data_IF_698903608303
#
_entry.id   IF_698903608303
#
_cell.length_a   1.000
_cell.length_b   1.000
_cell.length_c   1.000
_cell.angle_alpha   90.00
_cell.angle_beta   90.00
_cell.angle_gamma   90.00
#
_symmetry.space_group_name_H-M   'P 1'
#
loop_
_entity.id
_entity.type
_entity.pdbx_description
1 polymer ?
#
# COMPACT_ATOMS: atom_id res chain seq x y z
N UNK A 1 -7.98 2.09 2.67
CA UNK A 1 -8.87 2.80 1.80
C UNK A 1 -9.34 2.15 0.24
N UNK A 2 -7.70 2.54 -0.62
CA UNK A 2 -8.06 1.35 -1.56
C UNK A 2 -8.59 -0.07 -1.77
N UNK A 3 -8.43 -0.58 -0.95
CA UNK A 3 -8.68 -2.10 -0.69
C UNK A 3 -10.78 -1.84 -0.48
N UNK A 4 -11.10 -0.62 0.18
CA UNK A 4 -12.53 -0.50 0.11
C UNK A 4 -13.17 -0.07 -0.53
N UNK A 5 -12.77 1.08 -1.15
CA UNK A 5 -12.70 1.52 -2.79
C UNK A 5 -13.06 0.51 -3.83
N UNK A 6 -12.16 -0.93 -3.89
CA UNK A 6 -12.56 -1.99 -4.47
C UNK A 6 -13.22 -3.13 -4.10
N UNK A 7 -13.70 -3.05 -2.63
CA UNK A 7 -14.08 -3.98 -2.22
C UNK A 7 -13.37 -5.27 -2.34
N UNK A 8 -12.51 -5.45 -2.46
CA UNK A 8 -11.25 -6.42 -2.72
C UNK A 8 -9.84 -6.32 -1.88
N UNK A 9 -9.33 -6.86 -1.43
CA UNK A 9 -8.03 -7.01 -0.71
C UNK A 9 -7.17 -6.93 -1.81
N UNK A 10 -6.45 -5.87 -2.48
CA UNK A 10 -5.60 -5.88 -3.75
C UNK A 10 -4.24 -5.35 -2.63
N UNK A 11 -4.44 -4.32 -1.98
CA UNK A 11 -3.12 -4.03 -1.30
C UNK A 11 -2.92 -4.24 0.26
N UNK A 12 -1.85 -4.41 0.31
CA UNK A 12 -1.58 -5.08 2.24
C UNK A 12 -1.91 -4.23 3.23
N UNK A 13 -2.45 -4.37 4.00
CA UNK A 13 -2.52 -3.68 5.67
C UNK A 13 -2.22 -4.30 6.47
N UNK A 14 -1.25 -3.39 7.64
CA UNK A 14 -0.84 -3.47 8.68
C UNK A 14 -1.10 -2.30 9.94
N UNK A 15 -0.81 -2.63 10.76
CA UNK A 15 -0.85 -1.22 11.61
C UNK A 15 0.54 -0.47 11.98
N UNK A 16 1.09 -0.89 11.18
CA UNK A 16 2.92 -0.22 11.17
C UNK A 16 2.83 0.33 9.83
N UNK A 17 3.49 1.54 9.91
CA UNK A 17 3.49 2.29 8.71
C UNK A 17 4.62 1.76 7.88
N UNK A 18 4.35 2.32 6.57
CA UNK A 18 5.60 2.14 5.23
C UNK A 18 5.52 0.62 4.65
N UNK A 19 4.12 0.34 4.69
CA UNK A 19 3.84 -1.13 4.26
C UNK A 19 3.89 -0.94 2.70
N UNK A 20 3.48 0.09 1.74
CA UNK A 20 3.41 0.14 0.43
C UNK A 20 4.54 0.26 0.37
N UNK A 21 4.99 -0.41 -0.63
CA UNK A 21 6.53 -0.09 -1.37
C UNK A 21 6.68 0.22 -2.95
N UNK A 22 5.47 -0.78 -3.77
CA UNK A 22 5.83 -0.56 -4.69
C UNK A 22 4.65 0.22 -5.03
N UNK A 23 4.12 1.08 -6.54
CA UNK A 23 2.97 1.56 -6.57
C UNK A 23 2.06 0.73 -7.19
N UNK A 24 0.98 0.48 -6.09
CA UNK A 24 -0.46 -0.73 -6.80
C UNK A 24 -1.35 -0.31 -7.61
N UNK A 25 -1.52 -0.09 -8.69
CA UNK A 25 -2.88 0.31 -9.81
C UNK A 25 -4.07 -0.53 -8.93
N UNK A 26 -5.03 0.31 -8.70
CA UNK A 26 -6.43 -0.23 -8.54
C UNK A 26 -7.38 -0.04 -9.27
N UNK A 27 -8.21 -0.73 -9.93
CA UNK A 27 -9.06 -0.01 -10.83
C UNK A 27 -11.08 -0.42 -9.88
N UNK A 28 -11.79 0.72 -10.24
CA UNK A 28 -12.83 1.16 -10.14
C UNK A 28 -13.49 1.47 -10.85
N UNK A 29 -14.71 0.55 -11.55
CA UNK A 29 -15.85 0.97 -12.92
C UNK A 29 -16.79 1.37 -11.64
N UNK A 30 -17.25 2.68 -11.53
CA UNK A 30 -18.86 3.48 -11.78
C UNK A 30 -19.67 3.41 -12.77
N UNK A 31 -20.55 3.48 -12.60
CA UNK A 31 -21.86 3.72 -13.27
C UNK A 31 -21.24 5.31 -14.06
N UNK A 32 -21.34 4.96 -15.72
CA UNK A 32 -20.36 5.98 -16.24
C UNK A 32 -19.17 6.44 -16.42
N UNK A 33 -18.69 5.34 -16.00
CA UNK A 33 -16.99 6.14 -15.81
C UNK A 33 -16.25 4.95 -15.18
N UNK A 34 -14.69 5.32 -15.41
CA UNK A 34 -13.98 4.38 -14.82
C UNK A 34 -12.70 4.84 -13.48
N UNK A 35 -12.64 4.77 -12.61
CA UNK A 35 -11.24 5.44 -11.88
C UNK A 35 -10.24 4.56 -11.19
N UNK A 36 -9.01 4.75 -12.16
CA UNK A 36 -7.91 4.10 -11.77
C UNK A 36 -6.86 5.00 -10.30
N UNK A 37 -6.92 4.38 -9.35
CA UNK A 37 -6.63 4.75 -8.29
C UNK A 37 -4.57 4.33 -8.37
N UNK A 38 -4.09 5.04 -7.46
CA UNK A 38 -2.35 5.12 -7.74
C UNK A 38 -2.44 4.63 -6.08
N UNK A 39 -2.28 3.69 -5.08
CA UNK A 39 -2.01 3.61 -4.05
C UNK A 39 -0.14 3.79 -4.36
N UNK A 40 0.33 4.50 -3.73
CA UNK A 40 1.60 5.07 -3.35
C UNK A 40 2.10 4.61 -1.89
N UNK A 41 3.47 4.76 -1.88
CA UNK A 41 4.36 4.42 -0.57
C UNK A 41 4.22 5.99 0.22
N UNK A 42 4.13 5.92 1.53
CA UNK A 42 3.58 6.65 2.56
C UNK A 42 4.80 8.00 2.66
N UNK A 43 5.22 9.16 2.02
CA UNK A 43 6.05 10.24 2.63
C UNK A 43 6.58 10.20 4.18
N UNK A 44 7.84 10.19 4.36
CA UNK A 44 8.33 10.33 5.80
C UNK A 44 9.61 10.32 5.64
N UNK A 45 10.42 11.43 6.33
CA UNK A 45 11.76 11.18 6.40
C UNK A 45 12.57 10.53 7.34
N UNK A 46 12.39 9.38 6.51
CA UNK A 46 13.42 7.82 7.32
C UNK A 46 14.97 8.52 6.47
N UNK A 47 16.26 8.35 7.45
CA UNK A 47 17.04 8.24 7.21
C UNK A 47 17.76 7.08 5.80
N UNK A 48 17.08 5.95 5.71
CA UNK A 48 17.64 5.28 5.18
C UNK A 48 16.91 5.36 3.51
N UNK A 49 17.64 5.06 2.85
CA UNK A 49 18.03 5.49 1.38
C UNK A 49 16.31 4.55 0.54
N UNK A 50 15.82 3.67 1.49
CA UNK A 50 14.65 2.69 0.70
C UNK A 50 13.87 3.57 1.19
N UNK A 51 13.42 4.44 2.21
CA UNK A 51 12.54 5.45 2.44
C UNK A 51 12.74 7.01 1.96
N UNK A 52 13.81 7.19 1.51
CA UNK A 52 13.88 8.33 0.58
C UNK A 52 13.80 7.85 -0.99
N UNK A 53 13.78 6.79 -1.43
CA UNK A 53 13.37 5.97 -2.76
C UNK A 53 11.81 6.14 -2.68
N UNK A 54 11.42 5.44 -1.74
CA UNK A 54 9.61 5.45 -1.55
C UNK A 54 9.29 6.74 -1.17
N UNK A 55 9.58 8.02 -0.75
CA UNK A 55 8.92 9.22 -0.77
C UNK A 55 9.02 10.07 -2.05
N UNK A 56 10.42 9.80 -2.93
CA UNK A 56 10.56 10.25 -4.08
C UNK A 56 9.34 9.82 -5.15
N UNK A 57 9.08 8.35 -5.08
CA UNK A 57 8.36 7.94 -5.81
C UNK A 57 6.75 8.49 -5.78
N UNK A 58 6.33 8.96 -4.26
CA UNK A 58 5.28 8.99 -3.83
C UNK A 58 4.84 10.41 -4.55
N UNK A 59 6.27 11.32 -4.17
CA UNK A 59 6.03 12.69 -4.73
C UNK A 59 6.31 12.96 -6.29
N UNK A 60 6.56 12.05 -6.62
CA UNK A 60 6.73 12.12 -8.34
C UNK A 60 5.14 11.80 -8.73
N UNK A 61 5.05 10.90 -8.46
CA UNK A 61 3.24 10.53 -9.09
C UNK A 61 2.15 10.93 -8.56
N UNK A 62 2.39 12.69 -8.17
CA UNK A 62 1.90 13.69 -7.89
C UNK A 62 0.93 14.22 -9.06
N UNK A 63 2.33 14.44 -9.86
CA UNK A 63 2.29 14.72 -11.32
C UNK A 63 2.08 14.41 -12.30
N UNK A 64 1.79 13.13 -11.59
CA UNK A 64 0.98 12.20 -13.35
C UNK A 64 -0.53 11.47 -13.41
N UNK A 65 -1.52 12.21 -12.26
CA UNK A 65 -2.82 11.90 -11.82
C UNK A 65 -3.25 12.81 -11.81
N UNK A 66 -4.66 13.16 -12.17
CA UNK A 66 -5.54 13.77 -12.49
C UNK A 66 -6.11 14.82 -11.40
N UNK A 67 -6.29 13.84 -10.05
CA UNK A 67 -7.17 14.44 -9.10
C UNK A 67 -6.19 13.38 -7.94
N UNK A 68 -5.16 13.99 -6.73
CA UNK A 68 -4.43 13.87 -5.75
C UNK A 68 -5.65 13.59 -4.74
N UNK A 69 -5.95 12.23 -4.17
CA UNK A 69 -6.41 12.45 -2.66
C UNK A 69 -5.65 11.87 -1.43
N UNK A 70 -5.45 13.53 -0.63
CA UNK A 70 -4.76 13.54 0.32
C UNK A 70 -4.93 12.89 1.87
N UNK A 71 -4.43 11.90 2.16
CA UNK A 71 -5.34 11.24 3.13
C UNK A 71 -4.55 11.43 4.50
N UNK A 72 -5.34 11.76 5.62
CA UNK A 72 -4.90 11.97 7.04
C UNK A 72 -5.62 11.11 7.92
N UNK A 73 -4.85 10.91 8.95
CA UNK A 73 -5.73 9.68 10.07
C UNK A 73 -6.01 11.04 11.12
N UNK A 74 -7.48 10.48 11.36
CA UNK A 74 -8.45 11.34 12.15
C UNK A 74 -8.17 11.64 13.40
N UNK A 75 -7.30 10.43 13.75
CA UNK A 75 -6.75 10.64 15.25
C UNK A 75 -5.12 12.03 15.38
N UNK A 76 -5.32 12.49 14.67
CA UNK A 76 -4.42 13.91 14.70
C UNK A 76 -5.42 15.00 14.31
N UNK A 77 -6.78 14.93 14.76
CA UNK A 77 -7.23 16.10 14.40
C UNK A 77 -7.02 17.39 16.00
N UNK A 78 -6.74 16.45 17.26
CA UNK A 78 -6.56 17.19 18.50
C UNK A 78 -5.17 17.98 18.13
N UNK A 79 -4.30 17.63 17.41
CA UNK A 79 -3.07 18.19 17.14
C UNK A 79 -3.09 19.70 16.76
N UNK A 80 -2.52 20.97 17.44
CA UNK A 80 -2.30 21.87 17.02
C UNK A 80 -1.63 22.67 15.71
N UNK A 81 -0.88 21.53 14.87
CA UNK A 81 -0.58 21.65 13.65
C UNK A 81 -0.04 20.39 12.92
N UNK A 82 -0.08 20.33 11.78
CA UNK A 82 -0.26 19.67 11.29
C UNK A 82 1.45 18.83 10.79
N UNK A 83 1.81 17.69 10.57
CA UNK A 83 2.98 17.21 10.96
C UNK A 83 3.73 17.76 9.91
N UNK A 84 5.08 17.44 10.16
CA UNK A 84 6.25 18.12 9.61
C UNK A 84 6.25 17.52 7.82
N UNK A 85 5.86 16.22 7.76
CA UNK A 85 5.45 15.25 6.51
C UNK A 85 4.39 15.43 5.65
N UNK A 86 3.19 15.56 6.40
CA UNK A 86 1.93 16.23 5.79
C UNK A 86 2.17 17.36 5.28
N UNK A 87 2.66 18.80 5.82
CA UNK A 87 2.56 19.86 5.46
C UNK A 87 4.01 20.09 3.86
N UNK A 88 5.03 18.94 3.92
CA UNK A 88 5.78 18.23 2.95
C UNK A 88 4.98 17.80 1.57
N UNK A 89 4.41 17.15 1.93
CA UNK A 89 3.27 16.75 0.79
C UNK A 89 1.92 17.80 0.79
N UNK A 90 1.65 18.29 1.04
CA UNK A 90 0.70 19.19 0.98
C UNK A 90 1.69 20.83 -0.09
N UNK A 91 2.89 21.00 0.16
CA UNK A 91 3.62 22.13 -0.55
C UNK A 91 4.21 21.38 -2.03
N UNK A 92 4.25 20.22 -2.21
CA UNK A 92 4.39 19.21 -3.10
C UNK A 92 3.17 19.13 -4.03
N UNK A 93 1.87 19.32 -3.27
CA UNK A 93 0.54 19.08 -4.35
C UNK A 93 0.50 20.77 -4.89
N UNK A 94 0.86 21.79 -3.97
CA UNK A 94 0.08 23.20 -4.01
C UNK A 94 1.69 23.70 -5.40
N UNK A 95 2.48 22.65 -5.62
CA UNK A 95 4.02 23.19 -6.99
C UNK A 95 2.93 21.75 -8.07
N UNK A 96 2.43 21.33 -7.88
CA UNK A 96 1.94 20.17 -8.74
C UNK A 96 0.57 20.53 -9.65
N UNK A 97 0.37 21.84 -9.66
CA UNK A 97 -1.19 22.56 -10.40
C UNK A 97 -2.40 21.47 -10.22
N UNK A 98 -2.07 20.10 -9.82
CA UNK A 98 -2.49 18.91 -9.84
C UNK A 98 -4.27 19.40 -8.89
N UNK A 99 -5.25 19.13 -9.18
CA UNK A 99 -6.55 19.12 -7.83
C UNK A 99 -6.66 18.03 -6.63
N UNK A 100 -6.46 18.40 -5.73
CA UNK A 100 -6.90 18.03 -4.22
C UNK A 100 -7.31 17.51 -3.40
N UNK A 101 -7.98 16.30 -3.34
CA UNK A 101 -9.21 16.38 -2.34
C UNK A 101 -8.51 15.70 -0.93
N UNK A 102 -8.51 16.79 0.31
CA UNK A 102 -8.37 15.80 1.39
C UNK A 102 -8.94 14.78 2.38
N UNK A 103 -8.60 13.66 2.63
CA UNK A 103 -9.65 12.55 3.18
C UNK A 103 -9.54 12.33 4.62
N UNK A 104 -9.90 13.09 5.46
CA UNK A 104 -10.02 12.68 6.78
C UNK A 104 -10.47 11.32 7.05
N UNK A 105 -9.70 10.25 7.00
CA UNK A 105 -9.61 8.79 7.48
C UNK A 105 -9.58 8.53 8.89
N UNK A 106 -10.35 7.51 9.47
CA UNK A 106 -10.72 6.59 10.50
C UNK A 106 -11.92 7.89 11.28
N UNK A 107 -12.57 8.42 11.19
CA UNK A 107 -13.58 9.15 11.86
C UNK A 107 -14.40 8.22 12.38
N UNK A 108 -14.36 7.22 12.64
CA UNK A 108 -15.04 6.05 13.64
C UNK A 108 -14.34 5.98 14.99
N UNK A 109 -12.83 6.51 14.70
CA UNK A 109 -12.16 6.12 15.73
C UNK A 109 -12.23 7.28 16.54
N UNK A 110 -12.42 8.65 16.96
CA UNK A 110 -12.57 9.72 17.10
C UNK A 110 -13.85 10.76 17.28
N UNK A 111 -14.23 11.25 18.51
CA UNK A 111 -15.61 12.06 18.31
C UNK A 111 -15.86 12.84 17.32
N UNK A 112 -16.73 13.52 16.80
CA UNK A 112 -17.02 13.90 15.83
C UNK A 112 -16.67 15.94 15.77
N UNK A 113 -17.11 16.43 17.32
CA UNK A 113 -16.73 17.26 17.34
C UNK A 113 -15.16 17.56 17.65
N UNK A 114 -13.93 16.71 17.41
CA UNK A 114 -12.84 17.12 17.29
C UNK A 114 -12.31 17.04 16.24
N UNK A 115 -13.42 16.81 14.52
CA UNK A 115 -12.62 17.10 14.06
C UNK A 115 -12.49 18.40 12.99
N UNK A 116 -13.34 19.31 13.74
CA UNK A 116 -13.36 20.74 13.06
C UNK A 116 -12.12 21.58 13.07
N UNK A 117 -11.15 21.26 13.96
CA UNK A 117 -9.77 21.75 13.89
C UNK A 117 -9.23 21.49 13.14
N UNK A 118 -8.99 20.01 12.51
CA UNK A 118 -8.74 19.75 11.56
C UNK A 118 -9.08 20.20 9.89
N UNK A 119 -9.96 20.09 10.28
CA UNK A 119 -10.87 20.71 9.01
C UNK A 119 -10.20 21.90 8.64
N UNK A 120 -10.62 23.04 9.47
CA UNK A 120 -9.96 24.10 9.63
C UNK A 120 -8.49 24.30 9.02
N UNK A 121 -7.38 23.40 9.91
CA UNK A 121 -6.10 23.57 8.92
C UNK A 121 -6.46 22.84 7.73
N UNK A 122 -6.90 21.94 7.22
CA UNK A 122 -6.56 21.77 6.42
C UNK A 122 -7.10 23.07 5.31
N UNK A 123 -8.27 23.45 5.61
CA UNK A 123 -9.14 24.34 4.39
C UNK A 123 -8.02 25.64 4.44
N UNK A 124 -7.13 26.35 5.62
CA UNK A 124 -6.09 27.06 5.56
C UNK A 124 -5.09 27.01 4.84
N UNK A 125 -4.36 25.31 4.49
CA UNK A 125 -3.78 25.04 3.35
C UNK A 125 -3.91 25.52 2.29
N UNK A 126 -5.43 25.92 1.73
CA UNK A 126 -5.48 26.85 0.73
C UNK A 126 -5.46 25.52 -0.98
N UNK A 127 -4.97 24.39 -0.98
CA UNK A 127 -4.81 23.77 -1.62
C UNK A 127 -5.87 22.11 -1.93
N UNK A 128 -6.88 22.07 -1.66
CA UNK A 128 -8.01 21.17 -1.59
C UNK A 128 -9.30 22.01 -1.71
N UNK A 129 -10.01 21.19 -2.71
CA UNK A 129 -11.02 21.40 -3.19
C UNK A 129 -11.63 21.07 -2.52
N UNK A 130 -11.72 19.57 -1.93
CA UNK A 130 -12.95 19.16 -1.04
C UNK A 130 -11.83 18.88 -0.08
N UNK A 131 -12.96 18.46 1.31
CA UNK A 131 -12.59 18.11 2.37
C UNK A 131 -13.70 17.01 2.62
N UNK A 132 -13.22 15.82 3.19
CA UNK A 132 -13.83 14.66 2.91
C UNK A 132 -14.10 13.80 4.27
N UNK A 133 -14.40 13.86 5.41
CA UNK A 133 -13.94 12.79 6.22
C UNK A 133 -14.59 11.67 5.98
N UNK A 134 -14.26 10.19 6.10
CA UNK A 134 -14.24 9.14 5.69
C UNK A 134 -13.88 7.85 6.75
N UNK A 135 -14.61 6.73 6.23
CA UNK A 135 -14.19 5.81 7.21
C UNK A 135 -13.95 4.45 6.23
N UNK A 136 -12.65 4.00 6.12
CA UNK A 136 -12.67 2.52 5.30
C UNK A 136 -12.84 1.61 5.56
N UNK A 137 -12.86 1.60 6.91
CA UNK A 137 -13.11 0.40 8.02
C UNK A 137 -14.41 0.25 7.91
N UNK A 138 -15.72 1.09 7.76
CA UNK A 138 -17.18 1.54 7.93
C UNK A 138 -17.65 1.37 6.70
N UNK A 139 -17.31 2.07 5.56
CA UNK A 139 -17.46 1.94 4.01
C UNK A 139 -18.41 3.47 4.08
N UNK A 140 -17.88 4.46 5.27
CA UNK A 140 -18.34 5.76 5.52
C UNK A 140 -18.04 6.75 4.39
N UNK A 141 -18.68 7.55 3.78
CA UNK A 141 -18.36 8.42 2.55
C UNK A 141 -17.54 7.99 1.55
N UNK A 142 -17.34 6.55 1.51
CA UNK A 142 -16.56 6.12 0.01
C UNK A 142 -17.05 6.86 -1.02
N UNK A 143 -18.80 6.32 -0.85
CA UNK A 143 -19.92 6.86 -2.30
C UNK A 143 -19.34 8.49 -2.45
N UNK A 144 -19.17 9.25 -1.31
CA UNK A 144 -19.29 11.01 -1.97
C UNK A 144 -17.85 10.98 -2.19
N UNK A 145 -16.36 10.09 -2.12
CA UNK A 145 -15.15 10.68 -2.49
C UNK A 145 -15.15 9.97 -3.90
N UNK A 146 -15.90 8.67 -4.35
CA UNK A 146 -16.19 8.30 -5.86
C UNK A 146 -16.88 9.15 -6.83
N UNK A 147 -17.73 10.07 -6.17
CA UNK A 147 -18.65 10.86 -6.74
C UNK A 147 -17.82 11.98 -6.79
N UNK A 148 -17.13 12.65 -6.02
CA UNK A 148 -16.15 13.79 -6.37
C UNK A 148 -15.57 13.60 -7.03
N UNK A 149 -14.06 12.21 -6.95
CA UNK A 149 -13.51 12.63 -7.66
C UNK A 149 -13.50 12.11 -9.33
N UNK A 150 -14.98 11.49 -9.57
CA UNK A 150 -15.43 11.53 -11.13
C UNK A 150 -15.77 12.64 -11.31
N UNK A 151 -16.27 14.02 -11.14
CA UNK A 151 -16.72 15.30 -11.26
C UNK A 151 -15.37 16.15 -11.93
N UNK A 152 -13.80 15.46 -11.82
CA UNK A 152 -12.65 16.16 -12.52
C UNK A 152 -12.22 15.37 -13.18
N UNK A 153 -12.22 14.12 -13.54
CA UNK A 153 -11.94 13.03 -14.07
C UNK A 153 -12.54 13.73 -15.89
N UNK A 154 -11.27 13.40 -16.87
CA UNK A 154 -11.34 13.69 -18.24
C UNK A 154 -12.46 12.77 -18.74
N UNK A 155 -13.29 13.12 -19.95
CA UNK A 155 -13.86 12.51 -20.79
C UNK A 155 -13.33 11.45 -21.23
N UNK A 156 -13.05 10.25 -21.43
CA UNK A 156 -12.31 8.85 -22.10
C UNK A 156 -13.13 7.76 -22.13
N UNK A 157 -12.44 6.80 -23.48
CA UNK A 157 -12.73 5.27 -22.90
C UNK A 157 -12.02 4.75 -21.81
N UNK A 158 -12.70 3.96 -21.64
CA UNK A 158 -11.83 2.74 -20.14
C UNK A 158 -10.80 2.90 -20.57
N UNK A 159 -9.92 2.74 -19.49
CA UNK A 159 -8.00 2.43 -19.76
C UNK A 159 -8.31 1.38 -19.66
N UNK A 160 -8.82 0.45 -18.93
CA UNK A 160 -8.50 -0.68 -18.39
C UNK A 160 -9.82 -1.51 -18.28
N UNK A 161 -9.66 -3.21 -19.30
CA UNK A 161 -11.61 -3.84 -19.11
C UNK A 161 -12.09 -3.62 -17.82
N UNK A 162 -13.55 -3.99 -17.77
CA UNK A 162 -14.34 -3.86 -16.20
C UNK A 162 -13.81 -4.68 -15.63
N UNK A 163 -13.32 -6.12 -15.78
CA UNK A 163 -13.00 -7.01 -14.90
C UNK A 163 -11.70 -7.01 -14.16
N UNK A 164 -10.76 -6.58 -14.71
CA UNK A 164 -9.48 -6.04 -14.55
C UNK A 164 -9.03 -4.94 -13.00
N UNK A 165 -8.79 -5.43 -12.05
CA UNK A 165 -8.92 -4.50 -10.22
C UNK A 165 -7.48 -4.28 -10.35
N UNK A 166 -6.52 -4.74 -11.18
CA UNK A 166 -5.28 -4.07 -10.54
C UNK A 166 -4.33 -4.26 -12.18
N UNK A 167 -2.87 -3.58 -12.27
CA UNK A 167 -2.23 -4.38 -13.54
C UNK A 167 -1.36 -4.65 -12.47
N UNK A 168 -1.09 -5.34 -11.80
CA UNK A 168 -0.03 -6.04 -10.73
C UNK A 168 -0.16 -7.88 -11.53
N UNK A 169 0.89 -8.67 -11.64
CA UNK A 169 0.16 -9.63 -11.80
C UNK A 169 0.07 -10.73 -10.17
N UNK A 170 -0.47 -11.83 -10.08
CA UNK A 170 -0.89 -12.53 -9.02
C UNK A 170 0.59 -12.97 -8.30
N UNK A 171 1.51 -13.27 -8.88
CA UNK A 171 2.57 -13.66 -8.53
C UNK A 171 3.05 -12.03 -7.31
N UNK A 172 3.06 -11.42 -7.74
CA UNK A 172 3.02 -10.05 -6.92
C UNK A 172 2.16 -10.19 -5.91
N UNK A 173 0.61 -9.90 -6.01
CA UNK A 173 -0.09 -10.30 -5.14
C UNK A 173 0.25 -11.11 -3.69
N UNK A 174 0.45 -11.96 -3.93
CA UNK A 174 1.23 -13.39 -3.55
C UNK A 174 2.12 -12.78 -2.88
N UNK A 175 3.40 -12.40 -3.20
CA UNK A 175 4.69 -11.95 -2.49
C UNK A 175 3.85 -10.67 -1.57
N UNK A 176 3.53 -9.92 -1.85
CA UNK A 176 2.68 -9.07 -0.64
C UNK A 176 1.59 -9.63 0.46
N UNK A 177 1.15 -10.38 0.58
CA UNK A 177 0.42 -11.20 1.24
C UNK A 177 1.55 -11.77 2.24
N UNK A 178 2.74 -12.59 1.51
CA UNK A 178 3.48 -13.08 2.84
C UNK A 178 4.40 -11.87 3.34
N UNK A 179 4.74 -10.95 2.72
CA UNK A 179 5.15 -9.31 3.53
C UNK A 179 4.48 -8.92 4.17
N UNK A 180 2.96 -8.99 4.08
CA UNK A 180 2.08 -8.66 5.25
C UNK A 180 2.16 -9.49 6.29
N UNK A 181 2.22 -10.96 6.11
CA UNK A 181 1.97 -11.52 7.80
C UNK A 181 3.73 -11.26 7.75
N UNK A 182 4.43 -11.62 7.30
CA UNK A 182 5.92 -10.97 8.36
C UNK A 182 5.90 -9.84 8.62
N UNK A 183 5.22 -8.69 8.50
CA UNK A 183 4.64 -7.36 8.99
C UNK A 183 3.88 -7.82 9.98
N UNK A 184 2.86 -8.59 10.02
CA UNK A 184 2.07 -8.56 11.09
C UNK A 184 3.10 -9.37 12.54
N UNK A 185 3.93 -10.48 12.03
CA UNK A 185 4.51 -11.43 12.89
C UNK A 185 5.61 -10.76 13.85
N UNK A 186 6.54 -9.91 12.88
CA UNK A 186 7.76 -9.45 13.41
C UNK A 186 7.58 -7.89 14.31
N UNK A 187 8.51 -8.21 15.10
CA UNK A 187 8.60 -6.66 16.04
C UNK A 187 9.65 -6.13 15.47
N UNK A 188 9.56 -4.90 16.21
CA UNK A 188 11.19 -3.72 15.70
C UNK A 188 11.05 -3.37 14.08
N UNK A 189 12.05 -3.11 13.80
CA UNK A 189 12.62 -2.58 12.20
C UNK A 189 12.78 -3.74 11.68
N UNK A 190 12.76 -4.77 12.07
CA UNK A 190 12.89 -6.15 10.82
C UNK A 190 11.98 -6.06 9.96
N UNK A 191 10.50 -5.94 9.41
CA UNK A 191 10.04 -5.72 8.47
C UNK A 191 10.81 -5.07 7.29
N UNK A 192 11.45 -3.77 7.69
CA UNK A 192 11.83 -2.87 6.88
C UNK A 192 13.05 -3.31 5.91
N UNK A 193 13.70 -4.62 6.49
CA UNK A 193 14.69 -5.34 5.87
C UNK A 193 14.49 -6.35 4.46
N UNK A 194 13.26 -6.73 4.68
CA UNK A 194 12.29 -7.92 4.09
C UNK A 194 12.29 -7.51 2.71
N UNK A 195 12.24 -8.43 1.70
CA UNK A 195 11.63 -8.47 0.56
C UNK A 195 11.30 -10.33 0.41
N UNK A 196 10.19 -9.89 -0.09
CA UNK A 196 9.40 -11.76 -1.11
C UNK A 196 9.71 -11.40 -2.01
N UNK A 197 10.26 -12.38 -2.70
CA UNK A 197 10.48 -13.12 -4.25
C UNK A 197 9.80 -14.00 -4.63
N UNK A 198 8.99 -14.28 -5.48
CA UNK A 198 8.10 -15.44 -6.03
C UNK A 198 9.22 -16.39 -6.89
N UNK A 199 10.04 -17.64 -6.69
CA UNK A 199 10.46 -18.16 -7.42
C UNK A 199 9.96 -18.85 -8.54
N UNK A 200 8.60 -19.67 -7.65
CA UNK A 200 7.96 -20.68 -8.68
C UNK A 200 6.39 -20.40 -8.69
N UNK A 201 5.54 -20.06 -9.38
CA UNK A 201 4.72 -20.30 -9.28
C UNK A 201 3.71 -21.62 -10.34
N UNK A 202 3.11 -22.64 -9.88
CA UNK A 202 3.27 -23.77 -10.77
C UNK A 202 1.76 -24.04 -10.31
N UNK A 203 0.69 -24.21 -11.18
CA UNK A 203 -0.43 -24.85 -11.36
C UNK A 203 -0.37 -26.33 -11.30
N UNK A 204 -0.45 -27.24 -10.49
CA UNK A 204 -1.00 -28.47 -10.86
C UNK A 204 -1.90 -29.15 -12.07
N UNK A 205 -0.94 -29.94 -12.88
CA UNK A 205 -2.20 -30.63 -13.88
C UNK A 205 -3.42 -31.13 -13.91
N UNK A 206 -3.98 -31.27 -12.20
CA UNK A 206 -5.03 -31.71 -11.68
C UNK A 206 -6.03 -30.27 -11.38
N UNK A 207 -5.47 -29.02 -11.33
CA UNK A 207 -5.78 -27.90 -11.11
C UNK A 207 -6.26 -27.41 -9.70
N UNK A 208 -6.29 -28.52 -9.12
CA UNK A 208 -6.36 -28.39 -7.37
C UNK A 208 -5.40 -27.49 -6.69
N UNK A 209 -4.56 -27.57 -7.02
CA UNK A 209 -3.19 -27.05 -6.18
C UNK A 209 -2.24 -26.09 -7.16
N UNK A 210 -1.94 -25.17 -6.07
CA UNK A 210 -0.69 -24.30 -6.56
C UNK A 210 0.23 -24.66 -5.82
N UNK A 211 1.53 -24.40 -6.34
CA UNK A 211 3.11 -24.78 -6.01
C UNK A 211 3.66 -23.29 -6.20
N UNK A 212 3.88 -23.12 -4.96
CA UNK A 212 4.49 -21.45 -4.41
C UNK A 212 5.57 -21.70 -3.85
N UNK A 213 7.04 -21.38 -4.34
CA UNK A 213 8.16 -21.09 -4.12
C UNK A 213 8.95 -20.28 -3.62
N UNK A 214 8.63 -19.38 -2.95
CA UNK A 214 9.27 -18.05 -2.68
C UNK A 214 10.01 -17.98 -1.56
N UNK A 215 11.34 -16.82 -2.32
CA UNK A 215 12.74 -16.33 -1.18
C UNK A 215 12.30 -15.11 -0.26
N UNK A 216 12.49 -14.99 0.75
CA UNK A 216 12.60 -14.23 1.64
C UNK A 216 13.90 -13.46 1.54
N UNK A 217 14.20 -12.46 1.99
CA UNK A 217 15.58 -11.87 1.72
C UNK A 217 15.51 -11.02 2.99
N UNK A 218 16.74 -11.27 3.21
CA UNK A 218 16.80 -10.57 4.75
C UNK A 218 18.47 -9.72 4.70
N UNK A 219 18.93 -8.74 5.12
CA UNK A 219 19.97 -8.15 5.33
C UNK A 219 21.31 -8.82 6.24
N UNK A 220 21.13 -9.22 6.78
CA UNK A 220 21.53 -9.96 8.41
C UNK A 220 21.57 -11.67 8.76
N UNK A 221 22.43 -12.18 9.03
CA UNK A 221 22.40 -13.15 9.83
C UNK A 221 21.34 -13.53 10.82
N UNK A 222 21.14 -12.46 11.89
CA UNK A 222 20.76 -12.24 12.91
C UNK A 222 18.92 -12.01 12.41
N UNK A 223 19.15 -11.18 11.69
CA UNK A 223 17.34 -11.18 10.69
C UNK A 223 17.05 -12.38 10.55
N UNK A 224 17.79 -13.30 9.74
CA UNK A 224 17.42 -14.41 9.26
C UNK A 224 17.40 -15.37 10.32
N UNK A 225 17.73 -15.59 11.74
CA UNK A 225 17.37 -16.06 13.06
C UNK A 225 16.40 -15.80 13.37
N UNK A 226 15.58 -14.38 13.89
CA UNK A 226 14.47 -13.89 13.66
C UNK A 226 13.13 -14.49 13.19
N UNK A 227 13.47 -14.47 11.63
CA UNK A 227 12.77 -14.38 10.66
C UNK A 227 12.26 -16.23 10.91
N UNK A 228 12.96 -17.28 10.84
CA UNK A 228 13.01 -18.63 11.14
C UNK A 228 12.47 -19.01 12.41
N UNK A 229 13.06 -18.03 13.77
CA UNK A 229 12.51 -18.26 15.34
C UNK A 229 13.15 -20.05 15.42
N UNK A 230 12.70 -19.83 17.00
CA UNK A 230 13.44 -21.44 17.41
C UNK A 230 12.66 -22.70 16.41
N UNK A 231 13.65 -23.47 16.12
CA UNK A 231 13.38 -24.44 15.57
C UNK A 231 12.37 -24.33 14.21
N UNK A 232 12.19 -23.21 13.26
CA UNK A 232 11.28 -22.87 12.59
C UNK A 232 10.04 -22.24 12.55
N UNK A 233 9.72 -22.15 13.95
CA UNK A 233 8.27 -22.04 14.68
C UNK A 233 7.81 -20.57 13.71
N UNK A 234 8.55 -19.41 13.75
CA UNK A 234 7.66 -18.36 13.34
C UNK A 234 7.70 -18.39 11.72
N UNK A 235 8.61 -18.96 11.61
CA UNK A 235 8.14 -18.61 9.48
C UNK A 235 7.47 -19.96 9.24
N UNK A 236 6.79 -20.95 10.28
CA UNK A 236 5.90 -21.65 9.71
C UNK A 236 4.37 -21.03 10.01
N UNK A 237 4.01 -20.53 11.41
CA UNK A 237 3.16 -19.51 11.38
C UNK A 237 2.83 -18.56 10.68
N UNK A 238 3.86 -17.92 9.96
CA UNK A 238 3.94 -16.59 9.14
C UNK A 238 3.02 -17.30 7.65
N UNK A 239 4.08 -18.33 7.29
CA UNK A 239 3.61 -19.41 6.06
C UNK A 239 2.17 -20.14 6.16
N UNK A 240 1.70 -20.27 7.53
CA UNK A 240 0.53 -20.91 7.54
C UNK A 240 -0.67 -19.55 7.32
N UNK A 241 -0.79 -18.60 7.76
CA UNK A 241 -1.33 -17.42 7.81
C UNK A 241 -1.35 -16.94 6.37
N UNK A 242 -0.68 -16.67 5.45
CA UNK A 242 0.04 -16.25 4.11
C UNK A 242 -1.04 -17.48 3.78
N UNK A 243 -0.90 -19.05 3.65
CA UNK A 243 -1.35 -19.51 2.62
C UNK A 243 -2.68 -19.31 2.66
N UNK A 244 -3.24 -19.12 4.02
CA UNK A 244 -4.74 -19.01 4.06
C UNK A 244 -5.24 -17.60 3.32
N UNK A 245 -4.77 -16.33 3.08
CA UNK A 245 -4.74 -15.44 2.94
C UNK A 245 -4.26 -15.63 0.71
N UNK A 246 -3.94 -16.42 1.00
CA UNK A 246 -3.37 -16.53 -0.82
C UNK A 246 -4.47 -18.02 -1.40
N UNK A 247 -4.83 -18.35 -0.56
CA UNK A 247 -6.05 -19.42 -0.74
C UNK A 247 -7.11 -19.11 -1.19
N UNK A 248 -7.67 -17.93 -0.36
CA UNK A 248 -8.56 -17.13 -0.51
C UNK A 248 -8.50 -15.81 -2.14
N UNK A 249 -7.41 -15.84 -2.20
CA UNK A 249 -7.34 -14.73 -3.61
C UNK A 249 -7.14 -15.58 -4.56
N UNK A 250 -6.67 -17.10 -4.67
CA UNK A 250 -6.51 -17.99 -5.81
C UNK A 250 -7.70 -18.95 -6.08
N UNK A 251 -8.15 -18.93 -4.99
CA UNK A 251 -10.14 -19.31 -5.36
C UNK A 251 -9.50 -21.35 -4.96
N UNK A 252 -7.92 -21.53 -4.91
CA UNK A 252 -7.40 -22.99 -4.61
C UNK A 252 -6.52 -23.74 -3.50
N UNK A 253 -6.43 -24.59 -3.41
CA UNK A 253 -5.58 -24.75 -2.53
C UNK A 253 -4.32 -24.65 -2.56
N UNK A 254 -3.22 -23.84 -2.07
CA UNK A 254 -1.91 -23.74 -2.44
C UNK A 254 -0.68 -24.63 -1.15
N UNK A 255 0.64 -24.75 -2.07
CA UNK A 255 1.61 -25.76 -1.30
C UNK A 255 2.50 -24.73 -1.62
N UNK A 256 2.98 -23.67 -0.01
CA UNK A 256 3.69 -22.71 0.08
C UNK A 256 4.76 -23.18 0.51
N UNK A 257 6.02 -22.86 -0.30
CA UNK A 257 7.63 -23.43 0.21
C UNK A 257 8.09 -22.11 0.59
N UNK A 258 8.33 -21.50 1.17
CA UNK A 258 9.53 -20.60 1.86
C UNK A 258 10.91 -20.98 1.88
N UNK A 259 11.92 -20.11 1.22
CA UNK A 259 13.35 -20.04 1.62
C UNK A 259 13.71 -18.83 2.32
N UNK A 260 14.11 -18.43 3.54
CA UNK A 260 15.30 -17.70 3.97
C UNK A 260 16.25 -17.09 3.37
N UNK A 261 16.86 -16.17 2.76
CA UNK A 261 18.08 -15.85 1.85
C UNK A 261 18.58 -14.62 2.60
N UNK A 262 19.98 -14.42 3.05
CA UNK A 262 20.67 -13.15 3.17
C UNK A 262 21.30 -12.75 2.08
N UNK A 263 20.88 -11.36 1.68
CA UNK A 263 21.30 -10.84 1.01
C UNK A 263 22.04 -8.97 1.64
N UNK A 264 22.90 -9.24 1.31
CA UNK A 264 23.49 -8.20 2.70
C UNK A 264 23.58 -6.46 1.90
N UNK A 265 22.80 -6.04 3.11
CA UNK A 265 22.61 -4.40 2.74
C UNK A 265 22.17 -4.06 1.34
N UNK A 266 20.70 -4.87 0.83
CA UNK A 266 20.09 -4.78 -0.52
C UNK A 266 19.62 -3.40 -0.71
N UNK A 267 18.82 -3.04 0.69
CA UNK A 267 17.80 -1.75 0.82
C UNK A 267 19.07 -0.98 0.58
N UNK A 268 20.61 -0.59 -0.13
CA UNK A 268 21.16 0.28 0.22
C UNK A 268 21.79 -0.44 -1.19
N UNK A 269 21.84 -0.76 -2.06
CA UNK A 269 22.18 -1.35 -3.27
C UNK A 269 21.21 -1.49 -4.20
N UNK A 270 21.37 -0.60 -5.24
CA UNK A 270 20.45 -0.28 -6.45
C UNK A 270 20.38 -1.63 -7.52
N UNK A 271 21.20 -2.06 -7.55
CA UNK A 271 21.37 -3.28 -8.15
C UNK A 271 20.41 -4.28 -7.32
N UNK A 272 20.50 -4.34 -6.30
CA UNK A 272 19.74 -5.54 -5.71
C UNK A 272 18.17 -5.02 -5.59
N UNK A 273 17.77 -3.43 -5.24
CA UNK A 273 16.78 -2.92 -5.22
C UNK A 273 15.82 -3.40 -6.93
N UNK A 274 16.18 -3.42 -7.66
CA UNK A 274 15.80 -3.17 -9.04
C UNK A 274 15.30 -4.63 -9.18
N UNK A 275 16.63 -5.71 -8.58
CA UNK A 275 16.29 -7.05 -9.06
C UNK A 275 15.04 -7.32 -7.81
N UNK A 276 14.74 -6.76 -6.82
CA UNK A 276 13.67 -7.30 -6.25
C UNK A 276 12.28 -6.35 -6.07
N UNK A 277 12.14 -5.91 -7.37
CA UNK A 277 11.22 -4.74 -7.58
C UNK A 277 10.55 -3.90 -7.61
N UNK A 278 11.83 -2.97 -6.48
CA UNK A 278 12.13 -1.69 -6.14
C UNK A 278 13.06 -0.69 -6.82
N UNK A 279 12.16 -0.82 -8.56
CA UNK A 279 13.05 0.35 -8.99
C UNK A 279 12.12 1.49 -9.77
N UNK A 280 12.87 3.07 -9.92
CA UNK A 280 12.35 3.92 -10.63
C UNK A 280 11.53 3.20 -11.83
N UNK A 281 9.98 3.22 -11.82
CA UNK A 281 9.08 3.18 -12.79
C UNK A 281 9.93 3.95 -13.37
N UNK A 282 10.28 3.85 -14.79
CA UNK A 282 10.43 5.01 -16.20
C UNK A 282 8.47 4.84 -16.58
#
# INVERSE_FOLDING_TARGET
LLNAFLGEKLAIVTPKPQTTRDRILGIVAVDGGQLVFLDTPGVHRGSRALNRHLSEVALSTIGDVDVVLFVIDAKYATRKQLAKDDRRIIEAIKKSDRRAIALINKVDSVPKGNLLPLIAQLSDAAVFTSIIPVSATQADGLDVVLSEVMTYLPESPPLYPEDELTDKPVRFLVSELIREQLFLSMKQELPYSVAVEIINYKEREDEKLIEIDATIHVERTSQKGIILGKGGQSIKEVCTAARAEIEKLVGKQVFLRTHVRVEPNWTKNERSMRKLGYSKSK
#
